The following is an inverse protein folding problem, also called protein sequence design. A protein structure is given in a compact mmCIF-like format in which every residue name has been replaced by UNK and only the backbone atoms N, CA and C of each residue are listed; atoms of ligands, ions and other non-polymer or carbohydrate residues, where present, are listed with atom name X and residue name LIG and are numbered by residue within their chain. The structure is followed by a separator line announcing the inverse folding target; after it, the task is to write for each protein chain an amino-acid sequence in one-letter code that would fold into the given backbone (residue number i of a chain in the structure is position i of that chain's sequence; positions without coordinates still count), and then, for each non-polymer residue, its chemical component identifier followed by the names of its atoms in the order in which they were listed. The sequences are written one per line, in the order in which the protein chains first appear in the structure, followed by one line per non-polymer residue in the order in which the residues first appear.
data_IF_043516764868
#
_entry.id   IF_043516764868
#
_cell.length_a   1.000
_cell.length_b   1.000
_cell.length_c   1.000
_cell.angle_alpha   90.00
_cell.angle_beta   90.00
_cell.angle_gamma   90.00
#
_symmetry.space_group_name_H-M   'P 1'
#
loop_
_entity.id
_entity.type
_entity.pdbx_description
1 polymer ?
#
# COMPACT_ATOMS: atom_id res chain seq x y z
N UNK A 1 -52.90 18.11 -22.34
CA UNK A 1 -52.24 17.34 -22.76
C UNK A 1 -51.26 17.44 -22.06
N UNK A 2 -50.44 16.65 -21.21
CA UNK A 2 -49.30 17.18 -20.35
C UNK A 2 -48.45 17.15 -21.15
N UNK A 3 -47.44 18.20 -21.33
CA UNK A 3 -45.88 18.60 -22.11
C UNK A 3 -45.06 17.78 -21.16
N UNK A 4 -45.05 17.30 -22.50
CA UNK A 4 -43.28 16.32 -22.49
C UNK A 4 -42.02 16.79 -22.06
N UNK A 5 -41.88 18.15 -21.90
CA UNK A 5 -41.22 19.22 -21.81
C UNK A 5 -40.89 19.15 -19.94
N UNK A 6 -42.29 19.52 -19.56
CA UNK A 6 -42.38 19.95 -18.33
C UNK A 6 -41.86 18.47 -17.19
N UNK A 7 -42.26 17.32 -17.89
CA UNK A 7 -42.22 15.77 -17.29
C UNK A 7 -40.58 15.41 -17.20
N UNK A 8 -40.01 15.32 -18.49
CA UNK A 8 -37.83 15.59 -18.74
C UNK A 8 -37.72 16.92 -17.70
N UNK A 9 -38.45 18.22 -17.73
CA UNK A 9 -37.79 19.01 -16.35
C UNK A 9 -37.68 18.74 -15.29
N UNK A 10 -38.93 18.19 -14.66
CA UNK A 10 -39.29 17.65 -13.64
C UNK A 10 -38.05 16.73 -12.72
N UNK A 11 -37.52 15.27 -14.05
CA UNK A 11 -36.59 14.41 -13.63
C UNK A 11 -35.19 14.83 -13.72
N UNK A 12 -34.94 15.79 -14.39
CA UNK A 12 -33.63 16.47 -14.55
C UNK A 12 -33.22 17.12 -12.91
N UNK A 13 -34.64 18.11 -12.76
CA UNK A 13 -34.11 18.72 -11.50
C UNK A 13 -34.27 17.94 -10.00
N UNK A 14 -33.76 16.95 -10.04
CA UNK A 14 -34.29 15.60 -9.19
C UNK A 14 -32.91 15.05 -9.35
N UNK A 15 -32.24 15.01 -10.38
CA UNK A 15 -30.91 14.12 -10.68
C UNK A 15 -30.04 14.41 -9.81
N UNK A 16 -29.72 14.10 -8.43
CA UNK A 16 -28.48 14.06 -7.77
C UNK A 16 -27.33 13.10 -8.34
N UNK A 17 -26.61 13.37 -8.77
CA UNK A 17 -25.27 12.35 -8.83
C UNK A 17 -24.90 11.30 -7.41
N UNK A 18 -24.66 10.21 -7.94
CA UNK A 18 -24.66 9.16 -6.68
C UNK A 18 -23.12 9.84 -6.25
N UNK A 19 -22.68 9.72 -5.20
CA UNK A 19 -21.56 10.26 -4.57
C UNK A 19 -20.76 8.78 -4.95
N UNK A 20 -19.18 8.61 -5.79
CA UNK A 20 -18.99 7.70 -6.09
C UNK A 20 -18.21 6.65 -4.77
N UNK A 21 -18.28 5.83 -4.51
CA UNK A 21 -17.62 5.15 -3.43
C UNK A 21 -15.86 5.99 -3.40
N UNK A 22 -15.31 6.01 -2.07
CA UNK A 22 -14.00 6.19 -2.21
C UNK A 22 -13.25 5.30 -2.64
N UNK A 23 -12.04 5.64 -3.68
CA UNK A 23 -11.22 4.75 -4.28
C UNK A 23 -9.94 4.81 -3.20
N UNK A 24 -9.45 3.66 -3.20
CA UNK A 24 -8.22 3.58 -2.17
C UNK A 24 -7.23 2.62 -2.90
N UNK A 25 -5.78 3.84 -3.46
CA UNK A 25 -4.75 2.77 -3.96
C UNK A 25 -3.54 2.45 -3.18
N UNK A 26 -3.34 1.20 -2.99
CA UNK A 26 -2.04 0.94 -2.77
C UNK A 26 -0.91 0.56 -3.99
N UNK A 27 -0.22 1.29 -3.52
CA UNK A 27 1.45 0.93 -4.58
C UNK A 27 2.55 0.64 -4.28
N UNK A 28 3.59 -0.26 -4.48
CA UNK A 28 4.73 -0.52 -4.47
C UNK A 28 5.62 -0.60 -6.10
N UNK A 29 6.33 0.52 -5.88
CA UNK A 29 7.78 0.35 -7.32
C UNK A 29 8.86 0.26 -6.73
N UNK A 30 9.87 -1.16 -7.28
CA UNK A 30 10.79 -1.41 -6.44
C UNK A 30 12.07 -1.85 -7.37
N UNK A 31 13.18 -0.78 -7.07
CA UNK A 31 13.96 -1.30 -8.19
C UNK A 31 15.58 -1.85 -7.38
N UNK A 32 15.75 -3.10 -8.18
CA UNK A 32 16.96 -4.17 -7.60
C UNK A 32 17.45 -4.50 -8.33
N UNK A 33 18.89 -4.13 -8.62
CA UNK A 33 20.02 -4.94 -9.69
C UNK A 33 19.54 -5.45 -10.26
N UNK A 34 18.71 -4.75 -11.98
CA UNK A 34 18.75 -5.39 -12.97
C UNK A 34 16.88 -6.22 -12.85
N UNK A 35 16.27 -5.92 -11.89
CA UNK A 35 14.80 -6.05 -12.02
C UNK A 35 13.76 -4.69 -11.32
N UNK A 36 13.00 -4.71 -11.68
CA UNK A 36 12.02 -3.25 -11.71
C UNK A 36 10.34 -4.52 -11.18
N UNK A 37 10.17 -3.75 -10.20
CA UNK A 37 8.92 -4.63 -9.65
C UNK A 37 7.96 -3.40 -9.64
N UNK A 38 6.44 -3.88 -9.88
CA UNK A 38 5.64 -2.73 -9.89
C UNK A 38 4.43 -3.14 -9.36
N UNK A 39 3.84 -3.41 -8.20
CA UNK A 39 2.54 -3.54 -7.61
C UNK A 39 1.56 -2.57 -7.81
N UNK A 40 0.09 -2.40 -8.07
CA UNK A 40 -0.47 -1.65 -7.92
C UNK A 40 -2.08 -2.40 -7.49
N UNK A 41 -2.59 -1.91 -6.07
CA UNK A 41 -4.73 -2.28 -6.20
C UNK A 41 -4.96 -0.89 -6.10
N UNK A 42 -6.20 -0.92 -6.66
CA UNK A 42 -6.92 0.16 -7.12
C UNK A 42 -8.30 -0.84 -6.66
N UNK A 43 -8.75 -0.22 -5.35
CA UNK A 43 -10.32 -0.87 -4.95
C UNK A 43 -11.08 0.35 -4.18
N UNK A 44 -12.44 -0.52 -4.27
CA UNK A 44 -13.80 0.54 -2.91
C UNK A 44 -13.78 -0.15 -2.09
N UNK A 45 -13.20 -0.88 -1.63
CA UNK A 45 -13.69 -1.58 -0.42
C UNK A 45 -12.92 -1.04 0.63
N UNK A 46 -13.10 -0.53 1.61
CA UNK A 46 -12.95 0.54 3.02
C UNK A 46 -12.36 -0.24 3.97
N UNK A 47 -12.11 -0.98 3.62
CA UNK A 47 -11.29 -2.32 4.82
C UNK A 47 -9.38 -1.89 4.54
N UNK A 48 -8.83 -1.02 5.47
CA UNK A 48 -7.75 -1.00 4.96
C UNK A 48 -6.63 -2.03 5.01
N UNK A 49 -5.74 -1.75 4.07
CA UNK A 49 -4.53 -2.93 3.86
C UNK A 49 -3.57 -2.41 4.23
N UNK A 50 -2.54 -3.56 4.27
CA UNK A 50 -1.32 -3.34 4.82
C UNK A 50 -0.42 -3.81 3.23
N UNK A 51 0.56 -3.05 2.68
CA UNK A 51 0.99 -3.67 1.83
C UNK A 51 2.57 -3.80 2.31
N UNK A 52 2.89 -5.18 2.21
CA UNK A 52 4.29 -5.90 2.55
C UNK A 52 4.95 -5.92 1.52
N UNK A 53 6.31 -5.55 1.82
CA UNK A 53 7.56 -6.12 0.55
C UNK A 53 8.26 -7.12 1.38
N UNK A 54 8.79 -8.23 1.25
CA UNK A 54 9.63 -9.35 2.03
C UNK A 54 10.33 -9.30 0.97
N UNK A 55 12.20 -9.38 1.19
CA UNK A 55 13.58 -10.14 0.52
C UNK A 55 13.81 -10.77 1.17
N UNK A 56 13.57 -12.33 1.55
CA UNK A 56 14.23 -12.98 2.40
C UNK A 56 15.38 -13.52 2.50
N UNK A 57 16.41 -13.51 1.05
CA UNK A 57 17.77 -13.44 1.65
C UNK A 57 18.23 -12.77 -0.03
N UNK A 58 19.21 -12.00 0.65
CA UNK A 58 20.00 -10.94 -0.24
C UNK A 58 21.55 -11.50 -0.16
N UNK A 59 22.41 -11.96 -0.89
CA UNK A 59 23.81 -12.31 -0.75
C UNK A 59 24.83 -11.39 -1.60
N UNK A 60 25.49 -11.46 -1.06
CA UNK A 60 27.03 -10.15 -1.09
C UNK A 60 27.65 -11.47 -1.43
N UNK A 61 28.21 -12.12 -2.92
CA UNK A 61 29.59 -12.53 -3.00
C UNK A 61 30.31 -11.66 -3.85
N UNK A 62 31.99 -11.57 -3.09
CA UNK A 62 33.04 -11.08 -3.53
C UNK A 62 33.97 -11.96 -3.91
N UNK A 63 34.75 -11.89 -5.31
CA UNK A 63 35.87 -12.37 -5.33
C UNK A 63 36.79 -11.23 -6.19
N UNK A 64 38.15 -11.56 -5.58
CA UNK A 64 39.20 -10.57 -5.91
C UNK A 64 40.31 -11.33 -6.74
N UNK A 65 41.07 -11.04 -7.67
CA UNK A 65 42.03 -11.58 -8.16
C UNK A 65 43.60 -10.59 -7.84
N UNK A 66 44.01 -11.51 -7.44
CA UNK A 66 45.42 -10.77 -6.88
C UNK A 66 46.57 -10.92 -7.86
N UNK A 67 46.54 -10.84 -9.41
CA UNK A 67 46.41 -10.91 -10.78
C UNK A 67 47.58 -9.77 -11.04
N UNK A 68 48.00 -8.56 -10.12
CA UNK A 68 48.79 -7.46 -10.02
C UNK A 68 47.83 -6.21 -10.89
N UNK A 69 46.42 -6.67 -10.98
CA UNK A 69 45.43 -5.77 -11.38
C UNK A 69 44.38 -5.09 -10.51
N UNK A 70 44.07 -5.74 -9.72
CA UNK A 70 43.47 -5.53 -8.61
C UNK A 70 41.81 -5.56 -9.33
N UNK A 71 41.47 -6.45 -9.55
CA UNK A 71 40.00 -6.70 -10.21
C UNK A 71 39.35 -7.37 -9.01
N UNK A 72 38.25 -6.48 -8.48
CA UNK A 72 37.31 -7.57 -7.58
C UNK A 72 36.37 -7.32 -8.70
N UNK A 73 35.66 -8.67 -8.46
CA UNK A 73 34.27 -8.93 -9.02
C UNK A 73 33.00 -9.40 -7.91
N UNK A 74 31.70 -8.63 -8.02
CA UNK A 74 31.01 -8.69 -6.77
C UNK A 74 29.83 -9.11 -7.73
N UNK A 75 29.04 -9.83 -7.24
CA UNK A 75 27.48 -10.89 -6.92
C UNK A 75 26.71 -10.52 -6.38
N UNK A 76 25.69 -10.12 -6.30
CA UNK A 76 24.19 -9.63 -5.89
C UNK A 76 23.23 -11.10 -6.42
N UNK A 77 23.09 -12.12 -4.96
CA UNK A 77 21.90 -12.80 -5.46
C UNK A 77 20.40 -12.87 -4.62
N UNK A 78 19.40 -12.59 -5.25
CA UNK A 78 18.04 -12.22 -4.46
C UNK A 78 17.49 -13.25 -4.60
N UNK A 79 17.40 -13.84 -3.79
CA UNK A 79 16.92 -15.83 -4.23
C UNK A 79 15.26 -15.75 -3.83
N UNK A 80 14.47 -14.64 -3.68
CA UNK A 80 13.42 -14.54 -3.21
C UNK A 80 12.75 -13.30 -3.33
N UNK A 81 11.46 -12.77 -3.24
CA UNK A 81 10.91 -11.53 -3.18
C UNK A 81 9.50 -11.76 -3.31
N UNK A 82 9.21 -11.23 -2.19
CA UNK A 82 7.60 -11.67 -1.75
C UNK A 82 6.74 -10.42 -1.56
N UNK A 83 5.74 -10.06 -2.24
CA UNK A 83 4.65 -8.76 -2.26
C UNK A 83 3.47 -9.77 -1.68
N UNK A 84 2.88 -8.96 -0.23
CA UNK A 84 1.77 -9.09 0.23
C UNK A 84 1.17 -7.86 0.59
N UNK A 85 -0.51 -8.35 0.21
CA UNK A 85 -1.86 -6.96 0.61
C UNK A 85 -2.27 -8.27 1.23
N UNK A 86 -2.60 -7.62 2.69
CA UNK A 86 -3.45 -8.27 3.87
C UNK A 86 -4.54 -7.17 4.20
N UNK A 87 -5.47 -7.42 4.44
CA UNK A 87 -6.73 -6.63 4.89
C UNK A 87 -6.41 -6.85 6.30
N UNK A 88 -6.56 -5.45 6.57
CA UNK A 88 -6.69 -5.45 8.25
C UNK A 88 -7.63 -5.97 8.73
N UNK A 89 -7.72 -6.91 9.77
CA UNK A 89 -9.10 -7.25 10.16
C UNK A 89 -9.63 -5.64 11.39
N UNK A 90 -11.28 -5.10 11.08
CA UNK A 90 -11.48 -3.97 11.82
C UNK A 90 -10.79 -4.38 13.18
N UNK A 91 -10.30 -3.35 13.38
CA UNK A 91 -10.06 -3.08 15.26
C UNK A 91 -11.23 -3.28 15.80
N UNK A 92 -11.51 -4.49 16.51
CA UNK A 92 -13.27 -3.85 17.74
C UNK A 92 -13.12 -2.77 18.40
N UNK A 93 -12.32 -1.60 18.58
CA UNK A 93 -12.05 -0.80 19.29
C UNK A 93 -12.01 0.70 18.53
N UNK A 94 -13.13 1.26 18.71
CA UNK A 94 -13.59 2.27 19.22
C UNK A 94 -13.35 2.45 20.95
N UNK A 95 -12.26 1.44 21.42
CA UNK A 95 -12.68 1.44 22.98
C UNK A 95 -10.97 2.23 23.69
N UNK A 96 -10.86 2.87 24.30
CA UNK A 96 -9.67 3.38 25.46
C UNK A 96 -8.64 2.82 24.80
N UNK A 97 -8.00 4.24 24.34
CA UNK A 97 -6.60 4.33 25.05
C UNK A 97 -6.03 3.70 26.55
N UNK A 98 -5.57 2.83 26.81
CA UNK A 98 -5.00 2.82 28.39
C UNK A 98 -4.39 4.21 28.87
N UNK A 99 -5.46 4.71 29.96
CA UNK A 99 -5.37 6.17 30.22
C UNK A 99 -3.53 5.87 30.75
N UNK A 100 -2.59 6.50 30.60
CA UNK A 100 -1.40 6.67 31.06
C UNK A 100 -1.37 7.00 32.50
N UNK A 101 -1.27 5.93 33.34
CA UNK A 101 -1.04 6.66 34.78
C UNK A 101 -0.77 7.68 35.95
N UNK A 102 -1.14 8.57 35.98
CA UNK A 102 -1.17 9.68 36.58
C UNK A 102 -0.04 9.56 37.56
N UNK A 103 1.00 10.07 36.88
CA UNK A 103 2.20 10.78 37.73
C UNK A 103 1.75 11.35 39.34
N UNK A 104 1.98 10.61 40.13
CA UNK A 104 1.73 10.81 41.68
C UNK A 104 3.57 11.74 41.54
N UNK A 105 2.73 12.98 42.27
CA UNK A 105 3.54 14.31 42.62
C UNK A 105 3.69 13.85 44.05
N UNK A 106 5.16 13.73 44.37
CA UNK A 106 5.37 13.75 45.85
C UNK A 106 5.95 14.80 46.37
N UNK A 107 5.17 15.38 47.26
CA UNK A 107 5.46 16.53 48.57
C UNK A 107 7.20 16.19 49.57
#
# INVERSE_FOLDING_TARGET
MKNLLAVIKGRIKNWRPRPRAPVTRDEVNLQLWGLGLTVRRETTVEIPAELTVVIPRAEGRTACEDNGTNRCQGELVLSSITVVIAPRHPTEHGGGSPAAPARLRKH
#
